data_IF_845071462996
#
_entry.id   IF_845071462996
#
_cell.length_a   1.000
_cell.length_b   1.000
_cell.length_c   1.000
_cell.angle_alpha   90.00
_cell.angle_beta   90.00
_cell.angle_gamma   90.00
#
_symmetry.space_group_name_H-M   'P 1'
#
loop_
_entity.id
_entity.type
_entity.pdbx_description
1 polymer ?
#
# COMPACT_ATOMS: atom_id res chain seq x y z
N UNK A 1 -3.19 -4.37 -0.15
CA UNK A 1 -3.42 -3.39 0.98
C UNK A 1 -2.92 -3.07 2.49
N UNK A 2 -3.27 -2.35 3.17
CA UNK A 2 -2.59 -2.12 4.45
C UNK A 2 -3.93 -3.47 5.61
N UNK A 3 -4.59 -4.19 4.96
CA UNK A 3 -5.60 -4.85 5.68
C UNK A 3 -4.65 -6.27 5.36
N UNK A 4 -4.62 -6.80 3.94
CA UNK A 4 -3.92 -7.80 3.26
C UNK A 4 -2.66 -7.81 4.61
N UNK A 5 -1.64 -6.84 4.83
CA UNK A 5 -0.51 -6.89 5.46
C UNK A 5 -1.13 -7.07 7.09
N UNK A 6 -1.73 -6.64 7.46
CA UNK A 6 -2.51 -6.84 8.55
C UNK A 6 -3.22 -8.49 8.90
N UNK A 7 -3.98 -9.10 8.06
CA UNK A 7 -4.17 -10.60 8.39
C UNK A 7 -3.34 -11.35 7.92
N UNK A 8 -1.97 -10.96 7.14
CA UNK A 8 -1.14 -11.81 6.79
C UNK A 8 0.06 -12.01 8.03
N UNK A 9 0.19 -10.84 8.61
CA UNK A 9 0.14 -10.84 9.93
C UNK A 9 -0.18 -11.80 11.29
N UNK A 10 -1.34 -11.40 11.49
CA UNK A 10 -2.30 -12.74 12.18
C UNK A 10 -1.99 -13.81 11.95
N UNK A 11 -1.96 -14.15 10.36
CA UNK A 11 -1.74 -15.51 9.97
C UNK A 11 -0.56 -16.02 10.28
N UNK A 12 0.50 -15.19 10.44
CA UNK A 12 2.25 -15.56 10.26
C UNK A 12 2.12 -15.91 12.02
N UNK A 13 1.89 -14.98 12.72
CA UNK A 13 2.22 -15.31 13.94
C UNK A 13 0.98 -16.51 14.83
N UNK A 14 -0.15 -17.02 14.20
CA UNK A 14 -0.90 -18.15 14.28
C UNK A 14 -0.17 -19.39 13.92
N UNK A 15 0.78 -19.24 12.28
CA UNK A 15 1.24 -20.09 11.63
C UNK A 15 2.92 -20.29 12.83
N UNK A 16 3.40 -19.29 13.18
CA UNK A 16 4.24 -19.74 14.21
C UNK A 16 4.29 -20.11 15.52
N UNK A 17 2.90 -20.25 16.09
CA UNK A 17 2.60 -20.59 17.44
C UNK A 17 2.30 -22.32 17.16
N UNK A 18 1.47 -22.56 15.93
CA UNK A 18 1.65 -23.66 15.45
C UNK A 18 2.08 -24.65 15.08
N UNK A 19 3.59 -24.58 15.02
CA UNK A 19 4.90 -24.51 14.54
C UNK A 19 5.08 -24.65 13.19
N UNK A 20 4.10 -24.30 12.00
CA UNK A 20 3.75 -24.25 10.84
C UNK A 20 4.88 -23.22 10.21
N UNK A 21 5.40 -22.61 10.80
CA UNK A 21 5.72 -20.77 10.50
C UNK A 21 6.68 -20.87 10.62
N UNK A 22 7.99 -20.29 10.47
CA UNK A 22 9.01 -19.81 10.88
C UNK A 22 8.75 -18.40 12.24
N UNK A 23 9.53 -18.44 12.98
CA UNK A 23 9.54 -17.38 14.34
C UNK A 23 9.52 -16.36 13.37
N UNK A 24 8.71 -15.57 14.26
CA UNK A 24 8.87 -13.86 13.86
C UNK A 24 9.12 -13.22 14.59
N UNK A 25 9.76 -11.46 14.56
CA UNK A 25 9.33 -10.76 15.69
C UNK A 25 7.93 -10.19 15.55
N UNK A 26 6.97 -10.43 14.62
CA UNK A 26 5.90 -10.32 14.82
C UNK A 26 5.11 -11.19 16.02
N UNK A 27 4.77 -11.71 16.11
CA UNK A 27 4.79 -12.65 17.40
C UNK A 27 4.39 -11.68 18.54
N UNK A 28 5.64 -11.22 18.90
CA UNK A 28 5.61 -9.83 20.57
C UNK A 28 4.77 -8.58 19.83
N UNK A 29 4.67 -8.56 18.60
CA UNK A 29 4.72 -7.13 18.10
C UNK A 29 3.21 -7.17 18.18
N UNK A 30 2.35 -8.24 17.39
CA UNK A 30 1.19 -8.14 17.59
C UNK A 30 0.26 -8.51 18.60
N UNK A 31 1.31 -9.41 19.78
CA UNK A 31 0.54 -9.58 20.75
C UNK A 31 0.67 -8.31 21.63
N UNK A 32 1.56 -7.55 21.84
CA UNK A 32 1.28 -6.28 22.48
C UNK A 32 0.49 -5.38 21.10
N UNK A 33 0.08 -5.64 20.50
CA UNK A 33 -0.46 -4.50 19.93
C UNK A 33 -2.31 -4.68 20.05
N UNK A 34 -2.43 -5.78 20.38
CA UNK A 34 -3.91 -6.50 20.69
C UNK A 34 -3.77 -6.46 22.11
N UNK A 35 -2.92 -6.00 22.87
CA UNK A 35 -3.31 -6.41 24.37
C UNK A 35 -3.49 -8.34 24.64
N UNK A 36 -3.08 -8.70 24.15
CA UNK A 36 -3.56 -9.89 24.40
C UNK A 36 -2.16 -10.72 24.97
N UNK A 37 -1.79 -12.26 26.10
CA UNK A 37 -0.96 -13.10 26.61
C UNK A 37 -0.32 -14.28 25.94
N UNK A 38 -1.64 -14.65 24.80
CA UNK A 38 -1.04 -15.65 23.79
C UNK A 38 -1.97 -15.47 22.63
N UNK A 39 -0.64 -16.04 21.09
CA UNK A 39 -1.45 -16.36 20.22
C UNK A 39 -2.61 -16.76 19.72
N UNK A 40 -3.14 -17.63 20.86
CA UNK A 40 -4.08 -18.33 20.33
C UNK A 40 -5.80 -17.28 20.41
N UNK A 41 -5.67 -16.73 21.56
CA UNK A 41 -6.34 -15.19 21.63
C UNK A 41 -6.39 -14.51 20.20
N UNK A 42 -6.00 -14.47 19.28
CA UNK A 42 -6.44 -14.09 18.16
C UNK A 42 -7.22 -14.40 17.68
N UNK A 43 -7.93 -15.41 17.75
CA UNK A 43 -8.69 -16.34 17.09
C UNK A 43 -10.46 -15.62 17.25
N UNK A 44 -10.02 -15.44 19.30
CA UNK A 44 -11.11 -14.81 19.76
C UNK A 44 -11.53 -13.67 19.28
N UNK A 45 -10.21 -12.50 19.21
CA UNK A 45 -9.96 -11.29 18.77
C UNK A 45 -10.84 -11.21 17.23
N UNK A 46 -10.44 -12.15 16.64
CA UNK A 46 -10.77 -11.42 15.07
C UNK A 46 -12.09 -12.55 14.91
N UNK A 47 -13.08 -13.24 15.45
CA UNK A 47 -13.89 -13.98 15.50
C UNK A 47 -15.29 -13.42 16.02
N UNK A 48 -14.69 -13.89 17.86
CA UNK A 48 -15.92 -13.25 18.76
C UNK A 48 -15.77 -11.77 19.14
N UNK A 49 -14.77 -11.28 19.05
CA UNK A 49 -14.63 -9.47 19.57
C UNK A 49 -14.98 -8.58 17.73
N UNK A 50 -15.37 -9.48 16.64
CA UNK A 50 -14.95 -9.08 15.30
C UNK A 50 -14.33 -8.04 15.23
N UNK A 51 -13.29 -8.04 14.66
CA UNK A 51 -12.31 -6.89 14.41
C UNK A 51 -12.45 -6.38 13.33
N UNK A 52 -12.89 -5.50 13.10
CA UNK A 52 -13.13 -4.51 12.07
C UNK A 52 -11.69 -4.82 10.99
N UNK A 53 -12.37 -4.37 9.85
CA UNK A 53 -11.29 -4.10 8.77
C UNK A 53 -10.18 -2.90 8.66
N UNK A 54 -10.78 -2.09 9.28
CA UNK A 54 -9.79 -0.59 10.14
C UNK A 54 -8.89 -1.41 11.38
N UNK A 55 -9.22 -2.27 12.18
CA UNK A 55 -8.47 -2.93 12.78
C UNK A 55 -7.37 -4.04 12.33
N UNK A 56 -7.63 -4.54 11.72
CA UNK A 56 -6.93 -6.02 11.46
C UNK A 56 -5.58 -4.69 10.37
N UNK A 57 -6.00 -3.54 9.37
CA UNK A 57 -5.50 -2.57 8.86
C UNK A 57 -4.41 -1.99 9.58
N UNK A 58 -4.65 -1.71 10.94
CA UNK A 58 -3.75 -1.25 12.08
C UNK A 58 -2.39 -1.94 12.26
N UNK A 59 -2.68 -2.78 11.65
CA UNK A 59 -1.48 -3.87 12.10
C UNK A 59 -0.11 -3.64 10.76
N UNK A 60 -0.45 -2.95 9.86
CA UNK A 60 0.00 -3.28 8.88
C UNK A 60 1.71 -2.49 9.14
N UNK A 61 1.71 -0.98 9.57
CA UNK A 61 3.18 -1.17 10.28
C UNK A 61 4.35 -1.59 10.90
N UNK A 62 3.49 -2.62 11.77
CA UNK A 62 4.54 -3.42 12.04
C UNK A 62 5.05 -4.39 11.09
N UNK A 63 4.32 -4.75 9.91
CA UNK A 63 4.90 -5.85 9.13
C UNK A 63 5.60 -5.16 8.35
N UNK A 64 5.57 -3.71 7.80
CA UNK A 64 6.90 -2.98 6.81
C UNK A 64 7.74 -2.80 7.95
N UNK A 65 7.64 -2.45 9.47
CA UNK A 65 8.88 -2.13 10.43
C UNK A 65 9.12 -3.34 10.70
N UNK A 66 9.34 -4.41 10.67
CA UNK A 66 9.73 -5.86 11.01
C UNK A 66 10.58 -5.93 9.48
N UNK A 67 9.90 -5.75 8.28
CA UNK A 67 10.87 -6.37 6.99
C UNK A 67 11.80 -5.20 6.63
N UNK A 68 11.73 -3.59 7.49
CA UNK A 68 12.79 -2.92 7.82
C UNK A 68 14.20 -3.44 8.05
N UNK A 69 13.85 -3.69 9.51
CA UNK A 69 14.97 -4.97 10.42
C UNK A 69 15.35 -5.99 10.10
N UNK A 70 14.83 -6.51 8.75
CA UNK A 70 15.14 -7.60 8.35
C UNK A 70 14.72 -8.95 8.94
N UNK A 71 13.02 -8.73 9.20
CA UNK A 71 12.52 -10.51 9.51
C UNK A 71 11.79 -10.95 8.36
N UNK A 72 12.42 -11.88 7.83
CA UNK A 72 12.58 -12.94 6.87
C UNK A 72 10.48 -13.27 6.15
N UNK A 73 9.90 -12.93 7.51
CA UNK A 73 8.45 -13.58 7.43
C UNK A 73 7.65 -12.48 7.03
N UNK A 74 8.01 -11.29 7.63
CA UNK A 74 7.68 -9.54 7.46
C UNK A 74 8.04 -9.16 5.86
N UNK A 75 9.30 -9.38 5.59
CA UNK A 75 10.17 -9.07 3.97
C UNK A 75 9.20 -9.76 3.15
N UNK A 76 8.70 -11.72 3.00
CA UNK A 76 8.02 -12.35 2.34
C UNK A 76 6.57 -11.63 2.37
N UNK A 77 5.94 -11.10 3.28
CA UNK A 77 4.53 -10.78 3.38
C UNK A 77 4.69 -9.16 2.38
N UNK A 78 5.38 -8.57 2.81
CA UNK A 78 5.58 -7.08 1.91
C UNK A 78 6.02 -7.67 0.46
N UNK A 79 6.81 -8.60 0.40
CA UNK A 79 6.83 -8.86 -1.53
C UNK A 79 6.19 -9.44 -1.87
N UNK A 80 4.84 -10.46 -1.15
CA UNK A 80 4.09 -10.91 -1.49
C UNK A 80 2.65 -8.89 -1.86
N UNK A 81 2.46 -8.93 -1.10
CA UNK A 81 1.85 -7.59 -0.89
C UNK A 81 1.91 -6.53 -2.62
N UNK A 82 3.81 -6.46 -2.55
CA UNK A 82 4.10 -5.26 -3.76
C UNK A 82 3.43 -6.35 -4.94
N UNK A 83 3.95 -7.54 -5.14
CA UNK A 83 3.40 -8.74 -5.81
C UNK A 83 2.10 -8.76 -6.79
N UNK A 84 1.49 -8.17 -5.38
CA UNK A 84 -0.16 -8.22 -6.20
C UNK A 84 -0.20 -6.89 -6.70
N UNK A 85 -0.10 -5.57 -5.81
CA UNK A 85 0.20 -4.42 -6.44
C UNK A 85 0.94 -4.66 -7.59
N UNK A 86 1.82 -5.00 -8.01
CA UNK A 86 2.11 -5.24 -9.40
C UNK A 86 1.18 -5.39 -10.51
N UNK A 87 0.57 -6.74 -10.10
CA UNK A 87 -0.29 -7.36 -10.80
C UNK A 87 -1.17 -6.59 -11.20
N UNK A 88 -1.90 -5.83 -10.14
CA UNK A 88 -2.93 -4.57 -10.88
C UNK A 88 -2.78 -3.56 -12.21
N UNK A 89 -0.68 -3.22 -11.91
CA UNK A 89 -0.59 -2.48 -12.87
C UNK A 89 -0.50 -2.85 -14.45
N UNK A 90 0.09 -4.03 -14.10
CA UNK A 90 0.50 -4.73 -15.69
C UNK A 90 -0.57 -5.07 -16.27
N UNK A 91 -1.53 -5.69 -15.39
CA UNK A 91 -3.41 -5.80 -16.09
C UNK A 91 -3.89 -4.87 -16.69
N UNK A 92 -3.52 -3.58 -16.14
CA UNK A 92 -3.98 -2.03 -16.59
C UNK A 92 -3.53 -2.03 -17.95
N UNK A 93 -2.27 -1.83 -17.79
CA UNK A 93 -1.28 -1.60 -19.23
C UNK A 93 -1.98 -2.60 -19.76
N UNK A 94 -1.94 -3.64 -19.99
CA UNK A 94 -2.40 -4.27 -21.26
C UNK A 94 -3.47 -3.96 -21.66
N UNK A 95 -4.40 -3.82 -20.76
CA UNK A 95 -5.74 -3.72 -21.05
C UNK A 95 -6.29 -2.64 -22.08
N UNK A 96 -5.87 -1.64 -21.59
CA UNK A 96 -5.51 -0.49 -22.17
C UNK A 96 -4.26 0.06 -23.31
N UNK A 97 -3.70 -1.24 -23.57
CA UNK A 97 -2.85 -0.81 -24.97
C UNK A 97 -1.54 -0.03 -24.60
N UNK A 98 -1.31 0.39 -23.31
CA UNK A 98 -0.13 1.35 -22.82
C UNK A 98 1.25 1.01 -22.93
N UNK A 99 1.36 -0.48 -23.85
CA UNK A 99 2.21 -1.13 -23.38
C UNK A 99 3.67 -0.27 -24.76
N UNK A 100 3.54 0.58 -25.40
CA UNK A 100 4.06 1.72 -26.30
C UNK A 100 4.92 2.70 -25.36
N UNK A 101 4.17 2.83 -24.12
CA UNK A 101 4.32 4.26 -23.75
C UNK A 101 5.18 4.09 -22.70
N UNK A 102 6.81 4.17 -23.06
CA UNK A 102 8.23 3.39 -21.85
C UNK A 102 8.47 4.84 -21.90
N UNK A 103 8.68 5.32 -20.70
CA UNK A 103 8.36 4.36 -19.10
C UNK A 103 6.67 4.95 -18.94
N UNK A 104 6.32 3.41 -18.71
CA UNK A 104 5.20 3.75 -18.05
C UNK A 104 4.88 4.82 -16.90
N UNK A 105 4.04 5.94 -16.71
CA UNK A 105 4.13 6.74 -15.15
C UNK A 105 3.49 5.89 -14.31
N UNK A 106 3.81 5.37 -13.21
CA UNK A 106 2.96 4.87 -11.86
C UNK A 106 2.75 5.50 -10.81
N UNK A 107 1.57 6.75 -10.47
CA UNK A 107 1.83 7.04 -9.31
C UNK A 107 0.84 6.12 -8.27
N UNK A 108 1.92 6.41 -7.10
CA UNK A 108 1.36 5.61 -6.01
C UNK A 108 0.78 6.05 -5.02
N UNK A 109 -0.78 5.95 -4.41
CA UNK A 109 -1.21 6.34 -3.35
C UNK A 109 -1.92 5.74 -2.37
N UNK A 110 -1.66 5.75 -1.23
CA UNK A 110 -2.00 4.96 -0.07
C UNK A 110 -1.40 5.04 1.23
N UNK A 111 -1.58 4.77 2.25
CA UNK A 111 -0.92 4.58 3.11
C UNK A 111 -0.02 3.05 3.36
N UNK A 112 -0.08 2.52 2.66
CA UNK A 112 0.70 1.53 2.57
C UNK A 112 2.56 1.96 1.61
N UNK A 113 2.13 2.97 0.77
CA UNK A 113 3.18 3.28 0.23
C UNK A 113 4.17 4.13 0.82
N UNK A 114 3.37 4.97 1.96
CA UNK A 114 4.32 5.75 3.28
C UNK A 114 5.34 5.00 3.61
N UNK A 115 5.38 3.32 3.81
CA UNK A 115 6.46 2.99 4.34
C UNK A 115 7.57 3.05 3.45
N UNK A 116 7.42 3.32 2.44
CA UNK A 116 8.75 4.10 1.56
C UNK A 116 9.61 2.76 0.94
N UNK A 117 10.75 2.99 0.76
CA UNK A 117 11.50 1.67 0.00
C UNK A 117 11.28 0.02 0.43
N UNK A 118 11.06 -0.32 1.04
CA UNK A 118 10.41 -1.51 1.91
C UNK A 118 9.62 -2.05 1.24
N UNK A 119 8.63 -1.03 0.49
CA UNK A 119 7.51 -1.71 -0.18
C UNK A 119 7.35 -1.16 -1.69
N UNK A 120 8.10 0.03 -2.08
CA UNK A 120 8.50 0.37 -3.67
C UNK A 120 9.53 0.04 -4.14
N UNK A 121 10.66 -0.66 -3.68
CA UNK A 121 11.51 -1.49 -4.19
C UNK A 121 11.29 -2.86 -4.64
N UNK A 122 10.54 -3.62 -4.01
CA UNK A 122 9.97 -4.60 -4.43
C UNK A 122 8.75 -4.31 -5.41
N UNK A 123 8.31 -3.59 -5.06
CA UNK A 123 7.01 -3.27 -6.47
C UNK A 123 7.53 -2.72 -7.14
N UNK A 124 8.20 -1.94 -7.69
CA UNK A 124 9.24 -1.51 -8.64
C UNK A 124 9.97 -2.97 -9.78
N UNK A 125 10.14 -3.21 -8.75
CA UNK A 125 11.11 -4.77 -9.11
C UNK A 125 10.33 -5.40 -10.11
N UNK A 126 8.73 -5.94 -9.74
CA UNK A 126 7.81 -6.75 -10.09
C UNK A 126 7.30 -6.39 -11.01
N UNK A 127 6.91 -5.10 -11.66
CA UNK A 127 6.79 -3.85 -12.52
C UNK A 127 8.05 -4.01 -13.79
N UNK A 128 9.47 -3.97 -13.63
CA UNK A 128 10.66 -3.94 -14.37
C UNK A 128 10.74 -5.10 -15.02
N UNK A 129 10.48 -6.56 -14.43
CA UNK A 129 10.32 -7.63 -15.29
C UNK A 129 9.66 -7.45 -16.77
N UNK A 130 8.84 -6.57 -17.13
CA UNK A 130 8.25 -6.34 -18.31
C UNK A 130 8.21 -5.17 -18.94
N UNK A 131 8.11 -4.07 -17.86
CA UNK A 131 7.93 -2.97 -19.03
C UNK A 131 8.86 -1.93 -17.83
N UNK A 132 9.59 -0.91 -18.92
CA UNK A 132 10.08 0.31 -18.11
C UNK A 132 9.29 1.12 -17.75
N UNK A 133 9.58 1.19 -16.16
CA UNK A 133 8.42 1.97 -15.11
C UNK A 133 9.34 2.89 -14.28
N UNK A 134 8.64 4.10 -14.20
CA UNK A 134 8.65 5.21 -13.64
C UNK A 134 7.58 5.52 -12.37
N UNK A 135 8.25 5.39 -10.96
CA UNK A 135 7.50 5.72 -10.20
C UNK A 135 7.11 7.27 -9.82
N UNK A 136 5.95 8.06 -9.91
CA UNK A 136 5.95 9.07 -9.87
C UNK A 136 4.77 9.73 -8.10
N UNK A 137 4.92 11.00 -7.79
CA UNK A 137 4.15 11.39 -6.71
C UNK A 137 3.09 12.18 -7.73
N UNK A 138 2.10 11.90 -7.38
CA UNK A 138 0.96 12.78 -8.08
C UNK A 138 1.31 14.68 -7.60
N UNK A 139 1.18 14.99 -8.53
CA UNK A 139 1.64 16.74 -8.67
C UNK A 139 0.71 17.40 -7.65
N UNK A 140 -0.83 17.09 -7.57
CA UNK A 140 -1.36 17.43 -7.06
C UNK A 140 -2.20 16.12 -5.90
N UNK A 141 -2.98 16.98 -5.18
CA UNK A 141 -3.97 16.05 -4.34
C UNK A 141 -5.50 15.55 -4.99
N UNK A 142 -5.78 14.47 -4.16
CA UNK A 142 -7.15 13.64 -5.28
C UNK A 142 -8.24 15.04 -5.36
N UNK A 143 -8.34 15.71 -4.83
CA UNK A 143 -9.47 16.88 -4.43
C UNK A 143 -9.16 18.00 -5.29
N UNK A 144 -7.90 18.13 -6.20
CA UNK A 144 -7.30 19.10 -6.93
C UNK A 144 -8.00 17.95 -8.55
N UNK A 145 -7.85 16.80 -8.76
CA UNK A 145 -7.99 15.84 -9.67
C UNK A 145 -9.82 15.87 -9.49
N UNK A 146 -10.68 16.03 -8.56
CA UNK A 146 -12.06 15.94 -8.59
C UNK A 146 -12.34 16.97 -9.43
N UNK A 147 -11.51 18.50 -9.02
CA UNK A 147 -12.07 19.73 -9.61
C UNK A 147 -11.56 19.78 -11.03
N UNK A 148 -10.47 19.40 -11.59
CA UNK A 148 -10.07 19.29 -12.78
C UNK A 148 -11.28 18.57 -13.82
N UNK A 149 -11.65 17.08 -13.16
CA UNK A 149 -12.61 16.27 -13.92
C UNK A 149 -13.81 16.38 -13.82
N UNK A 150 -14.39 17.58 -12.49
CA UNK A 150 -15.86 18.59 -13.04
C UNK A 150 -15.82 19.63 -14.52
N UNK A 151 -14.72 20.39 -14.16
CA UNK A 151 -14.35 21.12 -15.13
C UNK A 151 -14.32 20.47 -16.68
N UNK A 152 -13.91 19.18 -16.44
CA UNK A 152 -13.81 18.49 -18.23
C UNK A 152 -15.19 17.89 -18.05
N UNK A 153 -15.81 17.16 -17.36
CA UNK A 153 -17.08 17.22 -17.86
C UNK A 153 -18.46 18.09 -17.87
N UNK A 154 -17.86 19.19 -17.52
CA UNK A 154 -18.77 20.46 -17.78
C UNK A 154 -18.56 20.95 -19.17
N UNK A 155 -17.67 20.65 -19.78
CA UNK A 155 -17.11 21.12 -21.18
C UNK A 155 -15.55 22.13 -21.11
N UNK A 156 -15.49 22.36 -19.64
CA UNK A 156 -14.05 23.31 -19.89
C UNK A 156 -12.81 22.58 -19.57
N UNK A 157 -12.56 23.12 -21.20
CA UNK A 157 -11.01 22.73 -21.02
C UNK A 157 -9.89 23.33 -20.11
N UNK A 158 -9.35 21.85 -19.93
CA UNK A 158 -8.50 22.71 -18.82
C UNK A 158 -7.08 22.60 -19.47
N UNK A 159 -6.98 23.94 -19.44
CA UNK A 159 -5.51 24.64 -20.19
C UNK A 159 -4.61 24.69 -18.85
N UNK A 160 -3.51 25.13 -19.70
CA UNK A 160 -2.11 25.23 -19.08
C UNK A 160 -2.29 26.50 -18.14
N UNK A 161 -2.87 27.76 -18.59
CA UNK A 161 -3.34 28.38 -17.46
C UNK A 161 -4.19 28.20 -16.65
N UNK A 162 -5.56 27.29 -16.37
CA UNK A 162 -5.94 26.69 -15.43
C UNK A 162 -5.34 25.87 -14.52
N UNK A 163 -4.06 25.22 -14.59
CA UNK A 163 -3.42 24.57 -14.21
C UNK A 163 -2.24 25.43 -13.31
N UNK A 164 -1.37 26.52 -14.26
CA UNK A 164 -1.43 26.97 -13.45
C UNK A 164 -1.47 27.59 -12.31
N UNK A 165 -2.42 28.61 -12.44
CA UNK A 165 -3.30 29.19 -11.75
C UNK A 165 -4.25 28.21 -10.11
N UNK A 166 -4.42 26.85 -10.17
CA UNK A 166 -4.29 26.15 -9.21
C UNK A 166 -2.92 26.06 -8.83
N UNK A 167 -2.08 25.75 -9.14
CA UNK A 167 -0.80 25.98 -8.60
C UNK A 167 -0.28 27.15 -7.84
N UNK A 168 -0.54 28.42 -8.48
CA UNK A 168 -0.23 29.55 -7.46
C UNK A 168 -1.75 29.47 -6.16
N UNK A 169 -2.86 29.36 -6.56
CA UNK A 169 -3.55 29.27 -5.72
C UNK A 169 -3.96 28.01 -4.18
N UNK A 170 -3.21 27.00 -4.91
CA UNK A 170 -3.01 26.02 -3.85
C UNK A 170 -1.54 25.71 -3.10
N UNK A 171 -1.52 26.41 -2.35
CA UNK A 171 -0.04 26.63 -1.59
C UNK A 171 -0.20 24.92 -1.33
N UNK A 172 1.13 24.27 -1.09
CA UNK A 172 1.38 22.68 -1.03
C UNK A 172 1.56 22.66 0.65
N UNK A 173 0.34 22.84 0.96
CA UNK A 173 0.04 22.25 2.55
C UNK A 173 -0.51 20.60 2.55
N UNK A 174 0.47 19.55 2.71
CA UNK A 174 0.10 18.71 3.26
C UNK A 174 -1.29 18.36 3.62
N UNK A 175 -2.53 17.93 3.16
CA UNK A 175 -3.99 17.85 3.70
C UNK A 175 -3.86 16.40 3.65
N UNK A 176 -2.27 15.34 3.58
CA UNK A 176 -3.00 13.95 4.22
C UNK A 176 -1.04 13.83 4.94
N UNK A 177 -1.05 14.17 6.31
CA UNK A 177 -0.22 13.61 7.18
C UNK A 177 -0.80 12.68 7.79
#
# INVERSE_FOLDING_TARGET
SAYFLGREALRAVLWAYDGRGEQTVLTEKVMEALGISSPDEIVRKVYVEKMSVHEIARLAPLVTEAAKSGDKVASSIVREAARHLALHVIALVKKLGMEGEQPIKVATVGGVFRAGEVIIKPFKSFLEKRYSVEIVEPEFPPAIGALLLSYMLSGIEVSEEIVENIRRSYPKHRLYA
#
